data_IF_942778194994
#
_entry.id   IF_942778194994
#
_cell.length_a   1.000
_cell.length_b   1.000
_cell.length_c   1.000
_cell.angle_alpha   90.00
_cell.angle_beta   90.00
_cell.angle_gamma   90.00
#
_symmetry.space_group_name_H-M   'P 1'
#
loop_
_entity.id
_entity.type
_entity.pdbx_description
1 polymer ?
#
# COMPACT_ATOMS: atom_id res chain seq x y z
N UNK A 1 15.20 -52.32 -15.96
CA UNK A 1 13.70 -51.34 -16.48
C UNK A 1 12.97 -50.81 -15.53
N UNK A 2 13.18 -51.04 -13.95
CA UNK A 2 12.12 -50.41 -13.22
C UNK A 2 13.22 -49.07 -12.72
N UNK A 3 14.41 -49.02 -12.35
CA UNK A 3 15.16 -47.89 -12.38
C UNK A 3 15.26 -46.32 -13.64
N UNK A 4 15.08 -47.32 -14.62
CA UNK A 4 14.87 -46.18 -15.94
C UNK A 4 13.56 -45.55 -15.64
N UNK A 5 12.23 -46.23 -14.90
CA UNK A 5 10.68 -45.82 -14.99
C UNK A 5 10.95 -44.75 -14.14
N UNK A 6 11.93 -45.48 -12.90
CA UNK A 6 11.98 -44.01 -11.42
C UNK A 6 12.54 -42.82 -11.84
N UNK A 7 13.87 -42.79 -13.01
CA UNK A 7 14.40 -41.44 -12.96
C UNK A 7 13.42 -40.74 -14.03
N UNK A 8 12.31 -41.35 -14.50
CA UNK A 8 11.47 -40.66 -16.19
C UNK A 8 10.72 -39.80 -14.83
N UNK A 9 9.95 -40.78 -14.21
CA UNK A 9 9.15 -40.30 -13.43
C UNK A 9 9.30 -39.30 -12.39
N UNK A 10 10.31 -39.19 -11.63
CA UNK A 10 11.35 -37.74 -11.16
C UNK A 10 11.70 -36.57 -11.95
N UNK A 11 11.72 -36.85 -13.14
CA UNK A 11 12.09 -36.09 -14.15
C UNK A 11 11.16 -35.28 -14.09
N UNK A 12 9.88 -36.02 -14.83
CA UNK A 12 8.65 -35.24 -15.66
C UNK A 12 8.22 -34.46 -14.10
N UNK A 13 8.03 -34.94 -13.04
CA UNK A 13 6.96 -34.41 -11.46
C UNK A 13 8.43 -33.36 -11.31
N UNK A 14 9.36 -33.24 -11.28
CA UNK A 14 10.52 -31.78 -11.64
C UNK A 14 10.17 -30.96 -12.43
N UNK A 15 9.71 -31.40 -13.74
CA UNK A 15 9.74 -30.05 -14.87
C UNK A 15 7.98 -30.15 -14.54
N UNK A 16 7.25 -30.84 -14.21
CA UNK A 16 5.71 -29.92 -13.87
C UNK A 16 5.55 -29.66 -12.58
N UNK A 17 6.75 -29.67 -11.41
CA UNK A 17 6.36 -28.83 -10.28
C UNK A 17 7.21 -26.93 -10.92
N UNK A 18 7.86 -27.36 -11.85
CA UNK A 18 8.26 -26.13 -12.17
C UNK A 18 7.65 -25.15 -12.81
N UNK A 19 6.65 -26.01 -13.72
CA UNK A 19 6.07 -25.44 -14.89
C UNK A 19 4.22 -24.63 -13.80
N UNK A 20 4.27 -25.32 -12.50
CA UNK A 20 3.70 -24.71 -11.58
C UNK A 20 4.10 -23.60 -10.36
N UNK A 21 5.72 -23.79 -10.63
CA UNK A 21 6.21 -22.83 -9.77
C UNK A 21 5.48 -21.15 -10.31
N UNK A 22 4.98 -20.29 -9.20
CA UNK A 22 4.52 -19.01 -9.77
C UNK A 22 5.69 -18.28 -10.48
N UNK A 23 5.59 -17.33 -10.88
CA UNK A 23 6.84 -16.27 -11.22
C UNK A 23 6.52 -15.60 -10.71
N UNK A 24 8.42 -15.65 -9.86
CA UNK A 24 8.70 -15.01 -9.32
C UNK A 24 9.06 -13.26 -9.53
N UNK A 25 8.44 -12.47 -9.28
CA UNK A 25 8.48 -11.18 -9.98
C UNK A 25 9.44 -10.45 -8.63
N UNK A 26 10.74 -10.08 -9.02
CA UNK A 26 11.95 -9.88 -8.13
C UNK A 26 11.81 -7.57 -8.73
N UNK A 27 10.98 -7.29 -8.07
CA UNK A 27 10.68 -5.71 -7.37
C UNK A 27 12.25 -4.93 -6.74
N UNK A 28 12.83 -4.13 -7.55
CA UNK A 28 13.66 -2.83 -7.01
C UNK A 28 13.54 -2.68 -5.77
N UNK A 29 12.61 -2.21 -5.46
CA UNK A 29 12.08 -1.37 -4.28
C UNK A 29 11.46 -1.88 -3.54
N UNK A 30 10.41 -2.72 -4.09
CA UNK A 30 9.83 -3.53 -3.28
C UNK A 30 9.61 -5.16 -3.10
N UNK A 31 8.46 -5.05 -2.08
CA UNK A 31 8.59 -6.95 -2.54
C UNK A 31 7.00 -7.24 -2.81
N UNK A 32 7.33 -8.00 -4.10
CA UNK A 32 5.98 -8.50 -3.94
C UNK A 32 5.49 -9.90 -3.48
N UNK A 33 4.01 -9.84 -3.14
CA UNK A 33 3.26 -10.97 -2.18
C UNK A 33 3.08 -12.05 -3.61
N UNK A 34 4.06 -13.26 -3.58
CA UNK A 34 3.51 -14.14 -4.51
C UNK A 34 1.98 -14.80 -4.09
N UNK A 35 1.66 -14.56 -3.21
CA UNK A 35 -0.03 -14.64 -2.59
C UNK A 35 -0.49 -13.32 -2.20
N UNK A 36 -1.22 -12.90 -2.82
CA UNK A 36 -1.96 -11.55 -2.68
C UNK A 36 -3.22 -11.99 -1.13
N UNK A 37 -3.02 -11.15 -0.98
CA UNK A 37 -3.87 -10.96 0.52
C UNK A 37 -5.16 -9.68 0.55
N UNK A 38 -5.95 -10.79 0.56
CA UNK A 38 -7.60 -9.87 0.98
C UNK A 38 -7.85 -8.73 2.02
N UNK A 39 -7.77 -7.56 2.00
CA UNK A 39 -8.47 -6.84 3.21
C UNK A 39 -9.56 -6.90 3.83
N UNK A 40 -9.23 -7.14 5.03
CA UNK A 40 -10.61 -7.20 6.07
C UNK A 40 -12.02 -5.90 5.30
N UNK A 41 -12.86 -6.10 5.67
CA UNK A 41 -13.91 -5.05 5.51
C UNK A 41 -13.56 -4.08 6.77
N UNK A 42 -13.21 -3.06 6.42
CA UNK A 42 -13.42 -1.56 7.02
C UNK A 42 -14.17 -0.29 6.77
N UNK A 43 -14.44 0.33 7.37
CA UNK A 43 -15.24 2.04 7.24
C UNK A 43 -14.77 3.12 7.46
N UNK A 44 -14.18 3.48 7.03
CA UNK A 44 -13.41 5.01 6.89
C UNK A 44 -14.55 5.93 6.81
N UNK A 45 -13.79 7.33 6.67
CA UNK A 45 -14.73 8.38 6.48
C UNK A 45 -13.82 9.02 4.97
N UNK A 46 -14.10 9.46 3.67
CA UNK A 46 -13.24 10.57 3.07
C UNK A 46 -13.34 12.08 3.15
N UNK A 47 -12.92 13.43 2.70
CA UNK A 47 -12.73 14.22 3.61
C UNK A 47 -14.40 14.94 3.61
N UNK A 48 -14.98 14.64 2.84
CA UNK A 48 -16.37 14.94 2.42
C UNK A 48 -17.50 14.38 3.10
N UNK A 49 -16.88 13.26 4.41
CA UNK A 49 -17.81 12.44 5.12
C UNK A 49 -18.48 11.59 4.41
N UNK A 50 -18.06 11.02 3.49
CA UNK A 50 -18.55 10.08 2.64
C UNK A 50 -18.11 8.45 3.11
N UNK A 51 -18.70 7.96 3.52
CA UNK A 51 -17.96 6.17 3.59
C UNK A 51 -17.30 5.85 2.71
N UNK A 52 -16.00 5.14 2.82
CA UNK A 52 -15.02 4.51 2.41
C UNK A 52 -14.66 3.00 3.01
N UNK A 53 -14.55 2.27 2.18
CA UNK A 53 -14.47 0.92 2.49
C UNK A 53 -13.68 -0.05 1.54
N UNK A 54 -13.43 -1.03 1.91
CA UNK A 54 -12.71 -2.18 0.61
C UNK A 54 -13.19 -2.12 -0.47
N UNK A 55 -14.56 -2.07 -0.70
CA UNK A 55 -15.07 -1.86 -2.02
C UNK A 55 -15.05 -0.31 -2.74
N UNK A 56 -14.37 0.35 -2.35
CA UNK A 56 -13.81 2.16 -2.77
C UNK A 56 -12.30 1.37 -3.55
N UNK A 57 -12.03 0.57 -3.08
CA UNK A 57 -10.78 -0.38 -3.56
C UNK A 57 -10.37 -0.78 -5.13
N UNK A 58 -11.82 -1.36 -5.32
CA UNK A 58 -12.00 -1.99 -6.63
C UNK A 58 -12.12 -1.41 -7.79
N UNK A 59 -11.49 -1.40 -9.40
CA UNK A 59 -11.44 -0.98 -10.17
C UNK A 59 -10.56 -0.08 -10.29
N UNK A 60 -9.41 0.27 -9.29
CA UNK A 60 -8.14 0.89 -9.14
C UNK A 60 -7.09 0.54 -8.58
N UNK A 61 -5.92 0.15 -9.03
CA UNK A 61 -4.57 -0.19 -8.18
C UNK A 61 -4.77 0.84 -7.01
N UNK A 62 -4.30 0.54 -5.88
CA UNK A 62 -4.06 2.26 -4.98
C UNK A 62 -2.77 1.72 -4.02
N UNK A 63 -2.16 2.91 -4.02
CA UNK A 63 -1.16 3.34 -3.51
C UNK A 63 -1.92 3.75 -2.11
N UNK A 64 -1.80 2.87 -1.20
CA UNK A 64 -2.19 3.53 0.14
C UNK A 64 -0.98 3.65 1.32
N UNK A 65 -1.14 4.54 2.02
CA UNK A 65 -0.10 5.21 2.85
C UNK A 65 -0.44 5.93 4.28
N UNK A 66 -0.27 5.13 5.71
CA UNK A 66 -0.41 5.52 6.71
C UNK A 66 0.30 7.05 7.14
N UNK A 67 -0.36 8.62 7.83
CA UNK A 67 0.20 8.97 8.52
C UNK A 67 0.04 10.47 9.14
N UNK A 68 0.39 11.31 9.12
CA UNK A 68 -0.78 12.24 9.82
C UNK A 68 0.45 13.68 9.75
N UNK A 69 -0.48 14.41 9.90
CA UNK A 69 -0.20 16.02 9.05
C UNK A 69 0.75 16.37 9.81
N UNK A 70 1.14 16.08 11.59
CA UNK A 70 1.78 16.96 12.30
C UNK A 70 3.04 15.87 12.09
N UNK A 71 3.67 14.99 11.31
CA UNK A 71 4.45 14.54 11.16
C UNK A 71 5.90 15.29 10.38
N UNK A 72 6.55 15.54 10.98
CA UNK A 72 7.73 16.64 10.48
C UNK A 72 8.80 16.35 9.65
N UNK A 73 8.65 14.88 8.80
CA UNK A 73 10.06 14.91 7.17
C UNK A 73 9.32 13.50 6.95
N UNK A 74 9.10 12.01 7.50
CA UNK A 74 8.64 11.19 6.73
C UNK A 74 7.43 11.50 5.88
N UNK A 75 6.40 11.70 6.37
CA UNK A 75 4.90 12.05 5.72
C UNK A 75 4.80 12.92 4.51
N UNK A 76 5.15 14.08 4.66
CA UNK A 76 5.84 15.03 3.42
C UNK A 76 6.62 14.56 2.35
N UNK A 77 7.29 14.20 2.56
CA UNK A 77 8.79 13.51 1.72
C UNK A 77 7.69 12.07 0.62
N UNK A 78 7.21 11.11 1.36
CA UNK A 78 6.45 9.68 1.22
C UNK A 78 5.62 10.87 -0.01
N UNK A 79 4.60 12.13 0.25
CA UNK A 79 3.44 12.09 -0.22
C UNK A 79 4.10 13.18 -1.37
N UNK A 80 5.33 13.76 -1.49
CA UNK A 80 5.58 14.68 -2.56
C UNK A 80 6.47 13.59 -3.54
N UNK A 81 7.05 12.41 -2.96
CA UNK A 81 7.09 11.51 -3.79
C UNK A 81 6.20 10.74 -4.62
N UNK A 82 5.14 10.27 -3.83
CA UNK A 82 4.12 9.75 -4.47
C UNK A 82 3.31 10.52 -5.68
N UNK A 83 3.00 11.85 -5.38
CA UNK A 83 3.05 12.86 -6.32
C UNK A 83 3.81 13.13 -7.73
N UNK A 84 5.10 12.61 -7.52
CA UNK A 84 5.76 13.02 -8.55
C UNK A 84 5.80 11.36 -9.13
N UNK A 85 5.46 10.46 -8.94
CA UNK A 85 5.02 9.22 -9.53
C UNK A 85 3.69 9.27 -9.71
N UNK A 86 2.69 10.42 -9.45
CA UNK A 86 1.46 10.47 -9.95
C UNK A 86 1.67 11.29 -11.61
N UNK A 87 2.08 12.28 -11.55
CA UNK A 87 2.98 12.80 -12.48
C UNK A 87 3.36 12.36 -13.58
N UNK A 88 4.17 11.71 -13.31
CA UNK A 88 5.04 10.17 -14.01
C UNK A 88 4.02 9.24 -14.78
N UNK A 89 2.89 9.37 -14.63
CA UNK A 89 2.04 8.39 -14.82
C UNK A 89 2.64 6.73 -14.82
N UNK A 90 3.49 6.83 -13.73
CA UNK A 90 4.10 5.30 -13.51
C UNK A 90 3.06 4.33 -13.22
N UNK A 91 1.91 4.16 -12.43
CA UNK A 91 0.74 3.60 -12.77
C UNK A 91 -0.68 4.67 -12.85
N UNK A 92 -0.70 4.05 -14.41
CA UNK A 92 -1.86 4.92 -14.61
C UNK A 92 -3.21 4.18 -14.50
N UNK A 93 -4.38 5.19 -13.84
CA UNK A 93 -5.59 4.63 -13.08
C UNK A 93 -5.64 4.31 -12.04
N UNK A 94 -4.24 4.82 -10.96
CA UNK A 94 -4.22 4.17 -9.52
C UNK A 94 -4.66 5.50 -8.92
N UNK A 95 -5.10 5.50 -7.45
CA UNK A 95 -5.81 6.42 -6.36
C UNK A 95 -4.52 6.08 -6.00
N UNK A 96 -3.98 7.55 -4.73
CA UNK A 96 -3.42 7.19 -3.88
C UNK A 96 -4.49 7.89 -2.31
N UNK A 97 -4.24 7.23 -1.68
CA UNK A 97 -5.23 7.00 -0.27
C UNK A 97 -4.09 7.10 0.79
N UNK A 98 -4.72 8.08 1.47
CA UNK A 98 -3.84 8.65 2.75
C UNK A 98 -4.96 8.61 4.01
N UNK A 99 -4.46 7.23 4.48
CA UNK A 99 -4.98 7.07 5.84
C UNK A 99 -4.57 8.13 6.75
N UNK A 100 -5.03 9.32 7.70
CA UNK A 100 -4.86 9.59 9.11
C UNK A 100 -4.72 8.68 10.69
N UNK A 101 -3.50 8.73 10.98
CA UNK A 101 -3.52 7.81 11.83
C UNK A 101 -3.72 8.53 13.73
N UNK A 102 -3.93 9.93 12.45
CA UNK A 102 -4.32 10.99 14.27
C UNK A 102 -5.49 11.75 14.41
N UNK A 103 -6.97 11.34 13.91
CA UNK A 103 -7.86 12.33 13.83
C UNK A 103 -8.28 12.87 14.53
N UNK A 104 -7.66 13.05 15.54
CA UNK A 104 -7.85 14.40 16.68
C UNK A 104 -7.43 14.96 16.42
N UNK A 105 -6.12 15.64 16.04
CA UNK A 105 -5.58 16.71 14.60
C UNK A 105 -5.94 16.87 13.68
N UNK A 106 -5.91 15.80 13.09
CA UNK A 106 -6.11 15.71 11.50
C UNK A 106 -7.74 16.10 11.28
N UNK A 107 -8.50 17.48 11.38
CA UNK A 107 -9.79 17.72 10.93
C UNK A 107 -9.89 17.74 9.78
N UNK A 108 -11.10 17.06 8.75
CA UNK A 108 -10.96 16.89 7.37
C UNK A 108 -10.58 18.54 6.36
N UNK A 109 -10.73 19.42 7.10
CA UNK A 109 -10.17 20.52 6.48
C UNK A 109 -8.76 20.65 6.84
N UNK A 110 -8.12 20.83 7.30
CA UNK A 110 -6.73 20.52 7.72
C UNK A 110 -6.02 19.51 6.61
N UNK A 111 -6.78 18.08 6.84
CA UNK A 111 -6.15 17.39 5.89
C UNK A 111 -6.65 17.73 4.50
N UNK A 112 -7.58 17.89 3.82
CA UNK A 112 -7.35 18.44 2.90
C UNK A 112 -6.66 19.68 2.18
N UNK A 113 -6.18 20.72 3.15
CA UNK A 113 -5.62 21.67 2.52
C UNK A 113 -3.94 21.04 2.76
N UNK A 114 -3.82 20.18 3.66
CA UNK A 114 -2.69 19.67 3.58
C UNK A 114 -2.72 18.64 2.41
N UNK A 115 -3.32 17.60 2.06
CA UNK A 115 -3.13 16.73 0.84
C UNK A 115 -3.41 17.66 -0.51
N UNK A 116 -4.02 18.52 -0.06
CA UNK A 116 -3.67 19.22 -1.80
C UNK A 116 -2.84 20.23 -1.82
N UNK A 117 -1.40 20.73 -0.91
CA UNK A 117 -0.43 20.82 -1.39
C UNK A 117 0.47 19.90 -2.21
N UNK A 118 0.20 18.80 -2.21
CA UNK A 118 1.17 17.75 -2.90
C UNK A 118 0.15 17.20 -4.38
N UNK A 119 -1.04 17.09 -4.42
CA UNK A 119 -2.10 16.78 -5.09
C UNK A 119 -3.42 16.39 -4.72
N UNK A 120 -4.38 17.46 -5.64
CA UNK A 120 -5.59 17.35 -5.18
C UNK A 120 -6.60 16.30 -5.57
N UNK A 121 -6.10 15.17 -6.03
CA UNK A 121 -6.34 13.94 -6.78
C UNK A 121 -6.42 13.05 -5.50
N UNK A 122 -5.72 13.36 -4.62
CA UNK A 122 -5.01 12.12 -3.61
C UNK A 122 -6.42 12.06 -2.19
N UNK A 123 -6.62 10.74 -2.12
CA UNK A 123 -8.41 10.65 -1.20
C UNK A 123 -7.47 10.51 0.52
N UNK A 124 -8.20 11.57 1.05
CA UNK A 124 -7.68 11.53 2.36
C UNK A 124 -8.70 10.70 3.00
N UNK A 125 -8.56 10.04 4.13
CA UNK A 125 -9.32 8.88 4.95
C UNK A 125 -9.08 9.16 6.46
N UNK A 126 -10.30 9.53 7.02
CA UNK A 126 -9.80 8.97 8.31
C UNK A 126 -10.83 8.19 9.19
N UNK A 127 -11.22 8.07 10.41
CA UNK A 127 -11.66 7.26 11.74
C UNK A 127 -11.15 7.54 12.60
N UNK A 128 -11.55 6.90 13.47
CA UNK A 128 -11.63 6.62 14.88
C UNK A 128 -10.57 5.08 15.14
N UNK A 129 -9.66 4.75 16.34
CA UNK A 129 -9.22 3.93 16.18
C UNK A 129 -9.46 2.30 15.90
N UNK A 130 -10.89 2.18 16.57
CA UNK A 130 -11.71 1.62 16.12
C UNK A 130 -11.74 0.83 14.86
N UNK A 131 -12.45 1.75 13.85
CA UNK A 131 -12.40 2.02 13.03
C UNK A 131 -11.28 1.84 11.93
N UNK A 132 -10.06 2.07 12.51
CA UNK A 132 -8.65 2.19 11.63
C UNK A 132 -8.26 0.44 11.72
N UNK A 133 -8.15 -0.29 12.81
CA UNK A 133 -8.30 -1.65 13.16
C UNK A 133 -8.42 -2.41 12.59
N UNK A 134 -9.31 -2.83 11.69
CA UNK A 134 -9.69 -3.80 10.43
C UNK A 134 -8.62 -3.73 9.53
N UNK A 135 -8.09 -2.23 9.09
CA UNK A 135 -7.35 -2.31 7.55
C UNK A 135 -5.97 -2.24 8.32
N UNK A 136 -5.53 -1.70 9.51
CA UNK A 136 -4.03 -1.81 10.38
C UNK A 136 -3.40 -3.48 10.27
N UNK A 137 -4.92 -3.96 10.40
CA UNK A 137 -4.67 -5.87 10.89
C UNK A 137 -3.89 -6.05 9.45
N UNK A 138 -5.04 -5.74 8.52
CA UNK A 138 -4.70 -6.52 7.34
C UNK A 138 -3.74 -5.89 6.41
N UNK A 139 -3.13 -5.01 6.72
CA UNK A 139 -1.92 -4.45 6.32
C UNK A 139 -0.80 -4.85 7.37
N UNK A 140 -0.44 -5.57 8.12
CA UNK A 140 0.54 -5.56 9.25
C UNK A 140 0.63 -4.08 9.68
N UNK A 141 -0.12 -3.20 9.87
CA UNK A 141 0.34 -1.99 9.75
C UNK A 141 0.28 -1.46 11.58
N UNK A 142 1.05 -0.94 12.08
CA UNK A 142 0.96 -0.41 13.47
C UNK A 142 0.65 1.38 13.95
N UNK A 143 0.09 1.80 14.33
CA UNK A 143 -0.42 3.12 14.61
C UNK A 143 -0.62 3.52 16.40
N UNK A 144 0.23 4.23 16.32
CA UNK A 144 0.66 4.05 18.10
C UNK A 144 0.84 6.02 18.66
N UNK A 145 0.09 6.09 19.80
CA UNK A 145 0.77 7.17 20.38
C UNK A 145 1.66 7.83 21.34
N UNK A 146 2.50 8.40 21.39
CA UNK A 146 3.92 8.31 21.71
C UNK A 146 3.49 9.34 22.71
N UNK A 147 3.36 9.76 23.74
CA UNK A 147 3.24 11.02 24.92
C UNK A 147 4.98 11.38 24.83
N UNK A 148 4.60 12.41 24.58
CA UNK A 148 6.15 13.51 25.05
C UNK A 148 6.66 14.08 26.50
N UNK A 149 7.48 14.23 26.70
CA UNK A 149 7.46 14.68 28.12
C UNK A 149 7.37 15.97 28.47
N UNK A 150 6.89 17.36 27.30
CA UNK A 150 6.31 18.60 26.92
C UNK A 150 5.11 18.14 27.14
N UNK A 151 4.65 17.13 27.54
CA UNK A 151 3.10 17.32 27.85
C UNK A 151 2.35 16.80 26.36
N UNK A 152 3.31 17.19 24.92
CA UNK A 152 2.46 16.84 23.53
C UNK A 152 2.67 15.78 23.65
N UNK A 153 2.32 15.08 22.02
CA UNK A 153 2.25 13.84 21.33
C UNK A 153 2.67 13.90 19.91
N UNK A 154 3.33 12.26 19.90
CA UNK A 154 3.57 12.15 18.43
C UNK A 154 3.06 10.64 17.94
N UNK A 155 2.81 10.16 16.43
CA UNK A 155 1.97 8.95 16.11
C UNK A 155 3.37 8.35 15.87
N UNK A 156 3.65 7.00 16.13
CA UNK A 156 4.53 6.05 15.70
C UNK A 156 3.76 5.33 14.76
N UNK A 157 4.09 5.29 13.77
CA UNK A 157 3.15 4.36 12.66
C UNK A 157 3.94 3.69 11.93
N UNK A 158 3.23 2.64 11.18
CA UNK A 158 4.31 2.13 9.78
C UNK A 158 4.37 3.57 8.60
N UNK A 159 5.61 3.17 8.13
CA UNK A 159 6.50 4.18 7.07
C UNK A 159 6.13 3.12 5.58
N UNK A 160 5.13 2.01 5.67
CA UNK A 160 5.51 1.16 4.83
C UNK A 160 4.40 2.11 3.93
N UNK A 161 4.77 2.09 2.01
CA UNK A 161 3.83 2.07 1.16
C UNK A 161 2.93 0.88 0.46
N UNK A 162 1.75 1.11 0.72
CA UNK A 162 1.28 -0.75 0.19
C UNK A 162 0.67 -0.65 -1.09
N UNK A 163 0.70 -1.15 -1.78
CA UNK A 163 -0.10 -1.31 -3.12
C UNK A 163 -0.83 -2.52 -3.25
N UNK A 164 -2.28 -1.90 -3.18
CA UNK A 164 -3.34 -2.89 -3.57
C UNK A 164 -4.18 -2.95 -4.97
N UNK A 165 -4.39 -4.30 -5.34
CA UNK A 165 -4.81 -4.21 -6.73
C UNK A 165 -5.90 -3.78 -6.75
N UNK A 166 -6.43 -4.15 -8.37
CA UNK A 166 -8.01 -3.44 -8.59
C UNK A 166 -9.28 -4.32 -8.30
N UNK A 167 -8.91 -5.32 -7.46
CA UNK A 167 -9.26 -6.69 -6.95
C UNK A 167 -9.67 -6.06 -5.77
N UNK A 168 -8.57 -5.35 -4.65
CA UNK A 168 -9.07 -4.98 -3.21
C UNK A 168 -7.74 -5.61 -2.57
N UNK A 169 -7.13 -6.12 -2.84
CA UNK A 169 -5.92 -7.20 -2.75
C UNK A 169 -4.73 -6.61 -1.76
N UNK A 170 -3.81 -6.64 -1.25
CA UNK A 170 -2.50 -6.45 -0.98
C UNK A 170 -1.49 -7.29 -1.88
N UNK A 171 -0.86 -6.34 -2.64
CA UNK A 171 -0.34 -7.47 -3.95
C UNK A 171 1.92 -7.08 -3.54
N UNK A 172 2.06 -5.81 -3.20
CA UNK A 172 3.36 -5.55 -2.90
C UNK A 172 3.34 -4.37 -1.61
N UNK A 173 4.34 -4.37 -1.38
CA UNK A 173 4.80 -3.42 0.27
C UNK A 173 6.32 -2.89 -0.18
N UNK A 174 6.42 -1.21 -0.13
CA UNK A 174 7.72 -0.62 -0.25
C UNK A 174 8.01 -0.51 1.62
N UNK A 175 8.92 -0.19 1.57
CA UNK A 175 9.50 -0.12 2.72
C UNK A 175 10.47 1.44 2.79
N UNK A 176 10.70 2.42 3.37
CA UNK A 176 12.25 3.20 3.51
C UNK A 176 13.20 2.77 3.56
N UNK A 177 14.32 3.56 2.75
CA UNK A 177 14.42 4.64 2.25
C UNK A 177 13.83 4.64 0.46
N UNK A 178 12.87 5.65 0.69
CA UNK A 178 11.64 5.26 -0.94
C UNK A 178 12.63 6.27 -2.26
N UNK A 179 12.72 5.31 -3.10
CA UNK A 179 13.27 6.07 -4.42
C UNK A 179 12.09 5.94 -5.23
N UNK A 180 11.59 7.42 -6.48
CA UNK A 180 11.04 7.26 -6.76
C UNK A 180 10.88 6.46 -8.26
N UNK A 181 11.99 6.78 -8.74
CA UNK A 181 12.74 6.03 -9.75
C UNK A 181 12.40 4.64 -9.85
N UNK A 182 12.92 4.05 -8.48
CA UNK A 182 13.17 2.46 -8.39
C UNK A 182 11.13 1.99 -8.15
N UNK A 183 11.13 2.84 -7.53
CA UNK A 183 8.96 2.57 -7.32
C UNK A 183 8.07 2.66 -8.54
N UNK A 184 8.73 3.44 -9.16
CA UNK A 184 8.20 3.63 -10.67
C UNK A 184 8.71 2.61 -11.49
N UNK A 185 9.68 1.69 -11.54
CA UNK A 185 10.32 1.23 -12.69
C UNK A 185 8.96 -0.61 -12.11
N UNK A 186 9.27 -0.84 -11.05
CA UNK A 186 8.66 -1.53 -9.82
C UNK A 186 7.11 -1.49 -10.51
N UNK A 187 6.53 -0.52 -10.58
CA UNK A 187 5.27 0.00 -10.74
C UNK A 187 4.88 -0.38 -12.21
N UNK A 188 5.72 -0.28 -13.23
CA UNK A 188 5.25 -0.36 -14.45
C UNK A 188 5.77 -1.86 -14.84
N UNK A 189 6.52 -2.38 -14.39
CA UNK A 189 7.55 -3.87 -14.13
C UNK A 189 5.96 -4.45 -13.87
N UNK A 190 5.04 -4.24 -13.07
CA UNK A 190 3.45 -4.94 -12.33
C UNK A 190 2.72 -4.61 -13.31
N UNK A 191 2.39 -3.42 -14.02
CA UNK A 191 1.28 -3.41 -15.14
C UNK A 191 1.54 -4.10 -16.45
N UNK A 192 3.03 -4.22 -16.57
CA UNK A 192 3.19 -5.03 -18.08
C UNK A 192 2.97 -6.75 -17.57
N UNK A 193 3.51 -7.12 -16.57
CA UNK A 193 3.08 -8.35 -16.32
C UNK A 193 1.59 -8.51 -15.83
N UNK A 194 0.56 -7.62 -15.83
CA UNK A 194 -0.96 -7.84 -15.25
C UNK A 194 -0.94 -8.28 -14.11
N UNK A 195 -0.23 -7.45 -13.35
CA UNK A 195 -0.67 -8.01 -12.02
C UNK A 195 -1.33 -7.16 -10.78
N UNK A 196 -1.30 -5.53 -11.79
CA UNK A 196 -2.22 -4.39 -10.98
C UNK A 196 -3.32 -4.16 -11.96
#
# INVERSE_FOLDING_TARGET
>A
MLLALGVLAVAVGAGLARLLEPPTLSLQAGTWLAQPRSLAEFHLQDLAGRDFGRSDLHGHPTLLFFGFTHCPDVCPTTLAMLAQLQRAHSLPGAQVVFVTVDPERDSAANLQVYLAYFDREFIGLRGDQAALAPLLRSLSAIAVRQNLPDGSYTMDHSATLYLIDGAGRLIAVFSPPFSAAAIGADLRQLRTARRV
#
